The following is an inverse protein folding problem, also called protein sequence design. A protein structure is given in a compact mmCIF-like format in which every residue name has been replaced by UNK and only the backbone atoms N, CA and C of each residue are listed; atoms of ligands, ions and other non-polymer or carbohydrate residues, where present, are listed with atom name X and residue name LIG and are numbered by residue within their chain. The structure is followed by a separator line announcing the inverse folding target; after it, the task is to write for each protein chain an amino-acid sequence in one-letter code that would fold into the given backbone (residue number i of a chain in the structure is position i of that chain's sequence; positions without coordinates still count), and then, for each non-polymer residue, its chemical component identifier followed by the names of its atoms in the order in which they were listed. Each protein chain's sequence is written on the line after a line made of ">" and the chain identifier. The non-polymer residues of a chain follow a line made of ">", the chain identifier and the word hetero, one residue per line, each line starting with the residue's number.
data_IF_220681389761
#
_entry.id   IF_220681389761
#
_cell.length_a   1.000
_cell.length_b   1.000
_cell.length_c   1.000
_cell.angle_alpha   90.00
_cell.angle_beta   90.00
_cell.angle_gamma   90.00
#
_symmetry.space_group_name_H-M   'P 1'
#
loop_
_entity.id
_entity.type
_entity.pdbx_description
1 polymer ?
#
# COMPACT_ATOMS: atom_id res chain seq x y z
N UNK A 1 -3.27 -0.10 -6.48
CA UNK A 1 -2.16 -0.60 -6.52
C UNK A 1 -1.11 0.41 -6.69
N UNK A 2 -0.18 0.46 -5.10
CA UNK A 2 0.69 1.35 -4.49
C UNK A 2 1.85 1.05 -5.15
N UNK A 3 3.28 1.46 -5.32
CA UNK A 3 4.53 1.15 -5.41
C UNK A 3 5.52 2.36 -4.85
N UNK A 4 6.18 1.84 -4.00
CA UNK A 4 7.45 2.74 -3.86
C UNK A 4 8.55 3.25 -4.36
N UNK A 5 8.69 2.83 -5.42
CA UNK A 5 10.20 2.89 -6.39
C UNK A 5 9.54 3.40 -8.15
N UNK A 6 10.29 4.08 -8.95
CA UNK A 6 9.87 4.29 -10.45
C UNK A 6 9.74 2.83 -11.13
N UNK A 7 11.07 2.04 -9.96
CA UNK A 7 11.43 0.83 -11.11
C UNK A 7 10.41 -0.56 -11.19
N UNK A 8 9.43 -0.16 -10.13
CA UNK A 8 8.97 -0.93 -10.10
C UNK A 8 7.41 -0.55 -10.30
N UNK A 9 7.27 0.58 -10.85
CA UNK A 9 6.26 1.49 -11.74
C UNK A 9 6.07 0.87 -13.12
N UNK A 10 7.71 0.77 -13.48
CA UNK A 10 8.02 0.25 -14.97
C UNK A 10 7.44 -0.84 -15.48
N UNK A 11 7.74 -1.51 -14.11
CA UNK A 11 7.45 -3.33 -14.82
C UNK A 11 5.99 -3.41 -14.39
N UNK A 12 5.25 -2.57 -13.58
CA UNK A 12 4.01 -2.79 -13.80
C UNK A 12 3.17 -2.21 -14.75
N UNK A 13 3.90 -0.66 -15.63
CA UNK A 13 2.74 -0.28 -16.08
C UNK A 13 1.98 -0.55 -17.38
N UNK A 14 2.71 -2.01 -17.85
CA UNK A 14 1.53 -2.02 -18.94
C UNK A 14 1.14 -3.76 -18.89
N UNK A 15 1.26 -3.88 -17.40
CA UNK A 15 0.50 -5.32 -16.84
C UNK A 15 -0.56 -4.55 -15.90
N UNK A 16 -0.98 -3.83 -15.87
CA UNK A 16 -2.37 -3.22 -14.87
C UNK A 16 -3.18 -3.30 -15.40
N UNK A 17 -4.80 -4.02 -14.70
CA UNK A 17 -5.81 -4.34 -15.64
C UNK A 17 -6.18 -2.90 -15.72
N UNK A 18 -7.09 -2.06 -16.77
CA UNK A 18 -7.48 -1.43 -17.11
C UNK A 18 -8.37 -0.98 -15.80
N UNK A 19 -9.29 -1.48 -15.03
CA UNK A 19 -9.71 -0.92 -13.96
C UNK A 19 -8.61 -0.65 -12.48
N UNK A 20 -7.76 -1.11 -12.96
CA UNK A 20 -6.44 -0.88 -12.11
C UNK A 20 -5.91 0.80 -11.90
N UNK A 21 -5.81 1.77 -10.53
CA UNK A 21 -5.34 2.87 -10.58
C UNK A 21 -4.18 2.28 -9.61
N UNK A 22 -3.25 3.24 -10.37
CA UNK A 22 -1.79 3.34 -9.75
C UNK A 22 -1.91 4.41 -9.53
N UNK A 23 -1.00 4.75 -7.96
CA UNK A 23 -0.92 5.66 -7.59
C UNK A 23 0.66 5.84 -6.60
N UNK A 24 1.53 6.06 -5.93
CA UNK A 24 2.81 5.95 -5.11
C UNK A 24 2.45 6.20 -3.81
N UNK A 25 3.37 4.83 -3.47
CA UNK A 25 2.80 4.33 -1.94
C UNK A 25 2.90 6.20 -1.06
N UNK A 26 2.27 6.56 -0.24
CA UNK A 26 2.15 7.72 0.48
C UNK A 26 3.68 7.61 1.43
N UNK A 27 4.60 8.38 1.66
CA UNK A 27 5.37 8.36 3.15
C UNK A 27 4.79 7.55 4.35
N UNK A 28 5.75 6.72 5.16
CA UNK A 28 5.10 6.10 6.12
C UNK A 28 4.95 7.39 7.83
N UNK A 29 4.08 8.52 7.13
CA UNK A 29 4.21 9.35 8.36
C UNK A 29 2.82 9.42 9.02
N UNK A 30 2.32 9.45 10.14
CA UNK A 30 0.63 9.66 10.43
C UNK A 30 0.02 10.67 9.96
N UNK A 31 0.74 11.83 9.65
CA UNK A 31 -0.42 12.44 8.33
C UNK A 31 -0.05 12.13 7.24
N UNK A 32 0.24 11.94 6.52
CA UNK A 32 0.41 10.86 4.95
C UNK A 32 -0.39 9.91 4.97
N UNK A 33 -0.46 9.07 5.90
CA UNK A 33 -1.16 7.90 5.73
C UNK A 33 -2.57 8.56 6.28
N UNK A 34 -2.72 9.22 7.23
CA UNK A 34 -3.98 9.72 7.56
C UNK A 34 -4.91 10.25 6.20
N UNK A 35 -4.29 10.89 5.75
CA UNK A 35 -4.83 11.86 4.20
C UNK A 35 -5.25 10.82 3.36
N UNK A 36 -4.22 10.13 3.44
CA UNK A 36 -4.35 8.81 2.21
C UNK A 36 -5.28 7.92 2.30
N UNK A 37 -5.57 7.43 3.47
CA UNK A 37 -6.62 6.61 3.80
C UNK A 37 -7.92 7.35 4.11
N UNK A 38 -7.93 8.37 4.37
CA UNK A 38 -9.52 9.46 4.29
C UNK A 38 -9.98 10.11 2.73
N UNK A 39 -8.59 10.25 1.73
CA UNK A 39 -9.33 10.73 0.36
C UNK A 39 -9.84 8.81 -0.29
N UNK A 40 -8.53 8.14 -0.57
CA UNK A 40 -9.13 6.67 -1.03
C UNK A 40 -10.15 6.06 -0.14
N UNK A 41 -10.50 6.03 0.97
CA UNK A 41 -11.10 5.39 1.52
C UNK A 41 -11.28 3.31 1.32
N UNK A 42 -10.25 3.14 1.26
CA UNK A 42 -10.07 1.57 1.08
C UNK A 42 -10.83 0.85 1.77
N UNK A 43 -11.60 -0.49 1.37
CA UNK A 43 -11.65 -1.47 2.44
C UNK A 43 -11.27 -2.40 2.47
N UNK A 44 -10.08 -2.45 1.96
CA UNK A 44 -9.19 -3.19 2.55
C UNK A 44 -7.03 -2.79 1.98
N UNK A 45 -6.58 -3.54 2.40
CA UNK A 45 -5.12 -2.90 2.30
C UNK A 45 -4.28 -4.16 1.90
N UNK A 46 -4.04 -4.20 1.29
CA UNK A 46 -2.95 -5.91 1.06
C UNK A 46 -1.16 -5.37 0.80
N UNK A 47 -0.41 -5.76 1.37
CA UNK A 47 1.02 -5.29 1.66
C UNK A 47 1.60 -6.23 1.22
N UNK A 48 2.28 -6.11 0.05
CA UNK A 48 3.41 -7.31 -0.67
C UNK A 48 4.02 -7.27 -0.27
N UNK A 49 5.02 -6.64 0.26
CA UNK A 49 6.67 -6.25 0.76
C UNK A 49 6.70 -6.88 1.93
N UNK A 50 8.21 -7.03 2.30
CA UNK A 50 9.18 -7.61 3.79
C UNK A 50 8.91 -6.42 4.26
N UNK A 51 8.54 -4.85 4.41
CA UNK A 51 8.51 -3.72 4.90
C UNK A 51 7.35 -3.47 6.00
N UNK A 52 7.73 -3.47 7.50
CA UNK A 52 6.87 -3.14 7.73
C UNK A 52 6.17 -1.29 7.95
N UNK A 53 5.19 -1.14 7.65
CA UNK A 53 4.42 -0.09 7.63
C UNK A 53 3.60 0.46 8.78
N UNK A 54 4.17 0.63 9.64
CA UNK A 54 3.28 0.67 10.99
C UNK A 54 2.29 1.42 11.06
N UNK A 55 2.57 2.84 10.45
CA UNK A 55 1.15 4.08 10.69
C UNK A 55 0.11 3.45 10.00
N UNK A 56 0.52 2.74 8.44
CA UNK A 56 -0.43 2.31 7.36
C UNK A 56 -1.28 1.57 7.96
N UNK A 57 -0.39 0.34 9.52
CA UNK A 57 -1.51 -0.79 9.56
C UNK A 57 -2.41 -0.10 10.79
N UNK A 58 -1.17 0.83 11.45
CA UNK A 58 -2.49 1.50 12.99
C UNK A 58 -3.38 2.40 12.65
N UNK A 59 -3.08 2.87 11.33
CA UNK A 59 -4.49 3.87 10.88
C UNK A 59 -5.85 3.23 10.14
N UNK A 60 -5.09 2.12 9.47
CA UNK A 60 -6.04 1.27 8.39
C UNK A 60 -6.98 0.55 9.69
N UNK A 61 -6.22 0.05 10.88
CA UNK A 61 -7.34 -0.69 11.98
C UNK A 61 -7.62 0.28 12.65
N UNK A 62 -7.88 1.34 13.04
CA UNK A 62 -7.95 2.58 13.81
C UNK A 62 -9.48 3.06 13.18
N UNK A 63 -9.42 2.89 11.32
CA UNK A 63 -10.46 3.43 10.64
C UNK A 63 -11.17 2.39 10.00
N UNK A 64 -11.03 0.84 11.03
CA UNK A 64 -11.85 -0.37 10.41
C UNK A 64 -11.61 -0.73 8.98
N UNK A 65 -10.31 -0.49 8.59
CA UNK A 65 -9.91 -1.25 6.71
C UNK A 65 -9.59 -2.40 7.40
N UNK A 66 -9.87 -3.22 6.90
CA UNK A 66 -8.60 -4.61 6.83
C UNK A 66 -7.76 -4.37 5.92
N UNK A 67 -6.98 -5.24 6.94
CA UNK A 67 -5.27 -5.08 6.01
C UNK A 67 -4.89 -6.64 6.41
N UNK A 68 -4.21 -6.83 5.27
CA UNK A 68 -3.51 -8.17 5.77
C UNK A 68 -1.84 -7.94 4.88
N UNK A 69 -0.94 -8.32 6.01
CA UNK A 69 0.54 -8.46 5.53
C UNK A 69 1.11 -9.57 4.49
N UNK A 70 1.45 -9.25 3.08
CA UNK A 70 2.13 -10.77 2.78
C UNK A 70 3.70 -10.83 3.08
N UNK A 71 4.24 -11.42 3.83
CA UNK A 71 5.74 -11.40 4.25
C UNK A 71 6.20 -12.55 2.97
N UNK A 72 6.28 -12.87 2.01
CA UNK A 72 6.85 -13.61 0.96
C UNK A 72 8.61 -13.94 1.83
N UNK A 73 8.80 -15.36 2.51
CA UNK A 73 9.97 -15.85 2.73
C UNK A 73 10.40 -15.73 1.95
N UNK A 74 11.17 -14.37 1.16
CA UNK A 74 12.28 -14.65 0.25
C UNK A 74 13.73 -13.80 1.17
N UNK A 75 13.96 -14.55 2.14
CA UNK A 75 15.86 -13.87 2.10
C UNK A 75 16.26 -15.14 3.30
N UNK A 76 15.60 -16.70 2.99
CA UNK A 76 16.97 -17.47 3.94
C UNK A 76 17.90 -18.37 2.55
#
# INVERSE_FOLDING_TARGET
>A
MTTTTMSSYKVLENDLPSCALHQFCPVDTPAAIDAFVCYWKPSAVILLESEMWPNLIMISSAKGVSYELSIHPCAL
#
